data_IF_262911427308
#
_entry.id   IF_262911427308
#
_cell.length_a   1.000
_cell.length_b   1.000
_cell.length_c   1.000
_cell.angle_alpha   90.00
_cell.angle_beta   90.00
_cell.angle_gamma   90.00
#
_symmetry.space_group_name_H-M   'P 1'
#
loop_
_entity.id
_entity.type
_entity.pdbx_description
1 polymer ?
#
# COMPACT_ATOMS: atom_id res chain seq x y z
N UNK A 1 -1.25 23.47 -27.55
CA UNK A 1 -1.44 23.33 -26.44
C UNK A 1 -0.68 22.10 -25.65
N UNK A 2 -0.28 21.26 -26.47
CA UNK A 2 0.43 19.44 -26.09
C UNK A 2 1.27 19.78 -24.86
N UNK A 3 2.24 20.47 -25.02
CA UNK A 3 3.48 20.45 -24.25
C UNK A 3 3.39 20.68 -22.90
N UNK A 4 2.08 21.45 -22.38
CA UNK A 4 1.88 21.77 -20.53
C UNK A 4 1.14 20.60 -20.24
N UNK A 5 0.27 19.59 -21.32
CA UNK A 5 -0.05 18.74 -21.18
C UNK A 5 1.01 17.69 -20.72
N UNK A 6 1.73 16.70 -21.75
CA UNK A 6 2.33 16.22 -21.47
C UNK A 6 3.49 16.31 -20.08
N UNK A 7 3.86 17.42 -19.77
CA UNK A 7 4.40 17.94 -18.39
C UNK A 7 3.80 18.06 -16.95
N UNK A 8 2.11 17.97 -17.29
CA UNK A 8 1.31 17.95 -16.33
C UNK A 8 1.18 16.22 -15.89
N UNK A 9 1.20 15.76 -17.12
CA UNK A 9 0.77 14.17 -16.64
C UNK A 9 2.13 13.50 -16.52
N UNK A 10 3.23 13.81 -16.76
CA UNK A 10 4.55 13.43 -16.48
C UNK A 10 4.87 13.44 -14.85
N UNK A 11 4.76 14.53 -14.08
CA UNK A 11 4.64 15.03 -13.00
C UNK A 11 3.12 14.18 -11.57
N UNK A 12 2.55 14.03 -12.39
CA UNK A 12 1.24 13.18 -11.73
C UNK A 12 1.54 12.14 -11.59
N UNK A 13 2.10 11.19 -12.79
CA UNK A 13 2.63 9.60 -12.26
C UNK A 13 3.75 9.65 -11.95
N UNK A 14 5.00 10.15 -11.63
CA UNK A 14 5.88 10.23 -10.80
C UNK A 14 5.88 9.37 -9.61
N UNK A 15 4.74 9.72 -8.60
CA UNK A 15 4.26 8.89 -7.03
C UNK A 15 3.54 7.81 -7.31
N UNK A 16 2.69 8.18 -8.29
CA UNK A 16 2.25 6.69 -8.85
C UNK A 16 3.20 5.59 -9.08
N UNK A 17 4.02 5.82 -10.18
CA UNK A 17 4.77 4.52 -10.21
C UNK A 17 5.71 3.58 -8.45
N UNK A 18 6.20 4.57 -7.62
CA UNK A 18 6.49 4.05 -6.63
C UNK A 18 5.95 3.52 -5.69
N UNK A 19 3.91 3.96 -5.70
CA UNK A 19 3.07 3.29 -5.22
C UNK A 19 3.02 2.22 -5.79
N UNK A 20 2.87 1.77 -6.80
CA UNK A 20 2.74 0.93 -8.07
C UNK A 20 3.86 0.13 -7.55
N UNK A 21 5.29 0.20 -7.45
CA UNK A 21 6.31 -0.36 -7.48
C UNK A 21 6.26 -0.95 -5.83
N UNK A 22 5.91 -0.34 -4.70
CA UNK A 22 5.49 -0.88 -3.59
C UNK A 22 4.76 -2.02 -3.48
N UNK A 23 3.60 -1.72 -3.78
CA UNK A 23 3.04 -2.76 -3.65
C UNK A 23 2.86 -4.14 -4.47
N UNK A 24 3.52 -3.88 -5.84
CA UNK A 24 4.39 -5.06 -6.25
C UNK A 24 5.12 -5.97 -5.72
N UNK A 25 6.46 -5.44 -5.27
CA UNK A 25 6.97 -6.09 -3.85
C UNK A 25 6.17 -5.99 -2.93
N UNK A 26 5.22 -5.82 -1.99
CA UNK A 26 4.47 -6.55 -1.46
C UNK A 26 3.73 -7.60 -1.66
N UNK A 27 3.04 -7.97 -2.92
CA UNK A 27 2.58 -9.12 -3.51
C UNK A 27 3.07 -10.05 -3.54
N UNK A 28 4.84 -9.72 -4.13
CA UNK A 28 5.68 -10.98 -3.96
C UNK A 28 6.33 -11.33 -2.79
N UNK A 29 6.35 -10.95 -1.97
CA UNK A 29 6.93 -10.74 -0.62
C UNK A 29 5.66 -11.65 0.07
N UNK A 30 4.02 -11.69 -0.44
CA UNK A 30 3.61 -12.35 0.34
C UNK A 30 3.56 -13.65 -0.26
N UNK A 31 3.39 -13.40 -1.38
CA UNK A 31 3.32 -14.71 -2.14
C UNK A 31 4.58 -15.82 -2.09
N UNK A 32 5.21 -15.08 -2.07
CA UNK A 32 7.10 -16.12 -1.51
C UNK A 32 6.55 -16.73 0.11
N UNK A 33 6.25 -15.84 0.86
CA UNK A 33 6.07 -15.83 2.23
C UNK A 33 5.16 -17.29 2.26
N UNK A 34 3.82 -17.11 1.26
CA UNK A 34 2.62 -18.32 0.99
C UNK A 34 3.16 -19.79 0.79
N UNK A 35 4.13 -19.20 -0.22
CA UNK A 35 4.30 -20.75 -0.91
C UNK A 35 5.97 -21.34 -0.62
N UNK A 36 6.46 -20.62 0.39
CA UNK A 36 7.88 -21.17 1.09
C UNK A 36 7.26 -22.22 2.42
N UNK A 37 7.87 -23.43 2.52
CA UNK A 37 7.53 -23.79 3.21
C UNK A 37 8.06 -23.99 4.88
N UNK A 38 9.21 -22.96 4.82
CA UNK A 38 9.62 -22.81 6.32
C UNK A 38 8.99 -21.65 6.62
N UNK A 39 7.95 -20.66 5.93
CA UNK A 39 7.21 -19.58 6.60
C UNK A 39 5.83 -20.06 6.91
N UNK A 40 5.66 -21.91 6.68
CA UNK A 40 4.42 -22.42 7.48
C UNK A 40 4.65 -22.23 9.15
N UNK A 41 3.84 -21.15 9.38
CA UNK A 41 3.14 -21.04 10.84
C UNK A 41 3.01 -22.65 11.73
N UNK A 42 4.07 -22.69 12.42
CA UNK A 42 4.10 -23.80 13.70
C UNK A 42 2.71 -23.99 14.94
N UNK A 43 2.72 -24.42 15.46
CA UNK A 43 1.30 -24.58 16.57
C UNK A 43 1.12 -23.41 17.35
N UNK A 44 2.20 -22.83 17.38
CA UNK A 44 2.18 -21.39 18.02
C UNK A 44 2.70 -20.34 18.11
N UNK A 45 2.55 -20.06 16.33
CA UNK A 45 2.75 -19.01 15.66
C UNK A 45 1.63 -18.58 15.00
N UNK A 46 1.38 -17.08 14.98
CA UNK A 46 -0.46 -16.80 14.22
C UNK A 46 0.46 -17.11 13.00
N UNK A 47 -1.09 -17.34 12.51
CA UNK A 47 -0.95 -17.63 10.25
C UNK A 47 -0.31 -16.58 9.99
N UNK A 48 1.05 -16.32 9.07
CA UNK A 48 2.20 -15.80 8.94
C UNK A 48 1.32 -15.37 7.87
N UNK A 49 -0.10 -16.11 7.27
CA UNK A 49 -1.30 -14.70 6.15
C UNK A 49 -1.83 -13.41 6.84
N UNK A 50 -1.97 -13.77 8.05
CA UNK A 50 -2.68 -13.07 9.11
C UNK A 50 -1.31 -11.95 9.39
N UNK A 51 -0.22 -12.27 9.30
CA UNK A 51 0.64 -11.03 10.14
C UNK A 51 1.51 -10.12 8.52
N UNK A 52 1.35 -11.05 7.57
CA UNK A 52 1.25 -10.01 6.24
C UNK A 52 0.75 -9.14 5.93
N UNK A 53 -0.49 -9.60 5.85
CA UNK A 53 -2.13 -8.55 5.75
C UNK A 53 -1.79 -7.56 6.96
N UNK A 54 -1.32 -7.98 8.15
CA UNK A 54 -1.16 -6.76 9.65
C UNK A 54 -0.08 -5.38 8.68
N UNK A 55 0.91 -6.29 8.61
CA UNK A 55 2.26 -5.25 8.11
C UNK A 55 1.46 -4.01 6.76
N UNK A 56 0.75 -4.98 5.57
CA UNK A 56 0.52 -4.01 4.78
C UNK A 56 -0.10 -3.20 4.80
N UNK A 57 -1.22 -3.29 5.79
CA UNK A 57 -2.29 -2.09 6.62
C UNK A 57 -1.34 -1.46 7.57
N UNK A 58 -0.53 -1.44 8.31
CA UNK A 58 0.02 -0.58 8.72
C UNK A 58 1.08 0.48 8.37
N UNK A 59 1.96 -0.51 6.94
CA UNK A 59 2.14 0.30 6.08
C UNK A 59 1.57 1.26 5.14
N UNK A 60 0.50 0.72 4.72
CA UNK A 60 -0.40 1.21 3.84
C UNK A 60 -0.65 2.67 5.05
N UNK A 61 -1.55 2.93 5.95
CA UNK A 61 -1.79 4.05 7.09
C UNK A 61 -0.46 4.89 7.51
N UNK A 62 0.22 4.52 7.56
CA UNK A 62 1.65 5.11 7.55
C UNK A 62 1.97 6.07 5.80
N UNK A 63 1.80 5.32 4.99
CA UNK A 63 1.86 6.37 3.49
C UNK A 63 0.79 7.16 3.57
N UNK A 64 -0.26 6.83 3.75
CA UNK A 64 -1.83 7.60 3.95
C UNK A 64 -1.29 8.81 5.01
N UNK A 65 -0.81 8.65 6.06
CA UNK A 65 -0.12 9.88 6.92
C UNK A 65 0.99 10.65 6.47
N UNK A 66 1.93 9.89 5.74
CA UNK A 66 2.79 11.00 5.06
C UNK A 66 2.16 11.52 4.07
N UNK A 67 1.19 11.30 3.06
CA UNK A 67 0.56 11.78 1.82
C UNK A 67 -0.06 13.05 2.87
N UNK A 68 -0.52 12.66 3.76
CA UNK A 68 -1.87 14.07 4.42
C UNK A 68 -0.25 15.16 4.91
N UNK A 69 0.43 15.00 5.47
CA UNK A 69 1.48 15.40 5.53
C UNK A 69 1.69 16.29 4.55
N UNK A 70 2.36 15.50 4.01
CA UNK A 70 3.15 16.09 2.55
C UNK A 70 1.97 17.07 1.61
N UNK A 71 0.61 16.93 1.49
CA UNK A 71 -0.37 17.79 1.52
C UNK A 71 -0.44 19.03 2.28
N UNK A 72 -0.57 18.93 3.79
CA UNK A 72 -0.07 20.46 5.11
C UNK A 72 1.28 20.69 4.24
N UNK A 73 2.01 20.38 4.10
CA UNK A 73 3.66 20.94 3.50
C UNK A 73 3.50 21.85 2.69
N UNK A 74 3.05 20.93 1.49
CA UNK A 74 3.08 21.69 -0.15
C UNK A 74 2.17 22.12 -0.93
N UNK A 75 0.65 21.54 -0.29
CA UNK A 75 -0.19 21.86 -0.77
C UNK A 75 -0.62 21.34 -1.91
N UNK A 76 0.02 20.11 -2.51
CA UNK A 76 -0.40 19.54 -3.50
C UNK A 76 -0.52 17.61 -2.91
N UNK A 77 -1.77 17.67 -3.51
CA UNK A 77 -2.35 16.12 -3.42
C UNK A 77 -2.08 15.48 -4.56
N UNK A 78 -1.56 14.02 -4.13
CA UNK A 78 -1.44 13.10 -5.12
C UNK A 78 -2.69 12.21 -5.20
N UNK A 79 -3.97 12.41 -5.82
CA UNK A 79 -5.37 12.35 -5.47
C UNK A 79 -4.99 10.44 -5.47
N UNK A 80 -4.70 10.31 -6.92
CA UNK A 80 -4.38 8.62 -7.19
C UNK A 80 -3.59 7.68 -6.07
N UNK A 81 -2.60 8.61 -5.37
CA UNK A 81 -2.01 7.74 -4.36
C UNK A 81 -2.66 7.30 -3.63
N UNK A 82 -3.41 8.46 -2.61
CA UNK A 82 -4.34 8.57 -1.52
C UNK A 82 -5.36 7.58 -1.91
N UNK A 83 -5.97 7.83 -2.53
CA UNK A 83 -6.72 6.72 -3.14
C UNK A 83 -7.02 5.34 -3.02
N UNK A 84 -5.47 4.54 -3.51
CA UNK A 84 -4.73 3.91 -2.92
C UNK A 84 -4.39 3.34 -1.92
N UNK A 85 -3.88 3.86 -1.15
CA UNK A 85 -3.45 3.63 0.07
C UNK A 85 -4.93 3.95 1.15
N UNK A 86 -5.89 4.58 0.90
CA UNK A 86 -7.45 4.40 1.26
C UNK A 86 -7.68 3.58 1.18
N UNK A 87 -7.94 2.74 -0.20
CA UNK A 87 -8.35 1.33 -0.64
C UNK A 87 -8.04 0.59 0.21
N UNK A 88 -6.65 0.49 0.11
CA UNK A 88 -6.14 -1.12 0.93
C UNK A 88 -6.50 -0.76 2.29
N UNK A 89 -6.31 0.53 3.16
CA UNK A 89 -6.74 0.00 4.64
C UNK A 89 -7.91 -0.55 4.50
N UNK A 90 -9.16 0.11 4.05
CA UNK A 90 -10.42 -0.06 3.87
C UNK A 90 -10.54 -1.63 3.66
N UNK A 91 -10.18 -2.23 2.67
CA UNK A 91 -10.16 -3.47 2.81
C UNK A 91 -9.10 -4.45 4.17
N UNK A 92 -8.30 -3.75 4.79
CA UNK A 92 -7.90 -4.30 5.99
C UNK A 92 -8.68 -4.27 6.44
N UNK A 93 -9.60 -2.97 7.16
CA UNK A 93 -10.21 -2.82 7.92
C UNK A 93 -11.18 -3.87 7.93
N UNK A 94 -11.62 -3.79 6.77
CA UNK A 94 -13.17 -5.00 6.32
C UNK A 94 -12.47 -6.54 6.47
N UNK A 95 -11.01 -6.59 6.19
CA UNK A 95 -10.57 -8.18 7.30
C UNK A 95 -10.94 -8.49 8.40
N UNK A 96 -10.01 -7.73 8.79
CA UNK A 96 -10.15 -7.32 10.56
C UNK A 96 -11.29 -7.88 11.14
N UNK A 97 -12.69 -6.85 10.79
CA UNK A 97 -13.61 -6.93 11.39
C UNK A 97 -14.23 -8.17 10.83
N UNK A 98 -14.56 -9.00 9.42
CA UNK A 98 -14.83 -9.96 9.41
C UNK A 98 -13.75 -11.12 9.71
N UNK A 99 -12.58 -11.51 10.28
CA UNK A 99 -12.03 -12.33 11.42
C UNK A 99 -11.21 -12.06 12.69
N UNK A 100 -12.00 -11.62 13.24
CA UNK A 100 -11.70 -11.02 14.45
C UNK A 100 -10.77 -12.08 15.34
#
# INVERSE_FOLDING_TARGET
MEAKDLLTTRRFTKPLHYTLAYYVIVIVAITLFNVLPGFKSGPCTPNLDVLSIFLSFFGAVLLLCVNLIRLKQRGRIYLSSVIIHALVVLTGIIFLVLNP
#
